data_IF_053817507551
#
_entry.id   IF_053817507551
#
_cell.length_a   1.000
_cell.length_b   1.000
_cell.length_c   1.000
_cell.angle_alpha   90.00
_cell.angle_beta   90.00
_cell.angle_gamma   90.00
#
_symmetry.space_group_name_H-M   'P 1'
#
loop_
_entity.id
_entity.type
_entity.pdbx_description
1 polymer ?
#
# COMPACT_ATOMS: atom_id res chain seq x y z
N UNK A 1 -53.56 -24.01 9.58
CA UNK A 1 -51.79 -23.79 9.79
C UNK A 1 -51.71 -22.60 9.34
N UNK A 2 -51.38 -21.53 10.11
CA UNK A 2 -50.75 -20.55 10.13
C UNK A 2 -48.89 -20.68 9.89
N UNK A 3 -48.71 -20.31 8.98
CA UNK A 3 -47.26 -20.16 8.02
C UNK A 3 -46.67 -19.02 8.91
N UNK A 4 -45.51 -19.55 9.88
CA UNK A 4 -44.76 -18.14 10.59
C UNK A 4 -44.24 -18.02 9.50
N UNK A 5 -44.01 -16.93 8.84
CA UNK A 5 -42.95 -15.99 7.71
C UNK A 5 -42.09 -16.12 8.87
N UNK A 6 -40.78 -16.29 8.94
CA UNK A 6 -39.69 -16.22 9.77
C UNK A 6 -38.98 -14.63 9.00
N UNK A 7 -39.70 -13.21 9.48
CA UNK A 7 -38.72 -12.75 9.21
C UNK A 7 -37.57 -12.29 9.18
N UNK A 8 -36.71 -12.59 8.53
CA UNK A 8 -35.21 -12.52 8.43
C UNK A 8 -34.62 -11.02 8.99
N UNK A 9 -35.08 -10.95 10.41
CA UNK A 9 -34.48 -9.29 10.19
C UNK A 9 -32.93 -8.98 9.84
N UNK A 10 -33.07 -7.85 8.84
CA UNK A 10 -32.02 -7.95 7.80
C UNK A 10 -31.04 -7.43 9.08
N UNK A 11 -30.13 -7.66 9.47
CA UNK A 11 -29.23 -7.14 10.76
C UNK A 11 -28.48 -5.79 10.10
N UNK A 12 -28.76 -4.76 10.84
CA UNK A 12 -28.25 -3.67 10.45
C UNK A 12 -26.86 -3.30 10.42
N UNK A 13 -26.49 -2.76 9.50
CA UNK A 13 -25.00 -2.93 9.13
C UNK A 13 -24.29 -1.38 9.68
N UNK A 14 -23.26 -2.00 9.87
CA UNK A 14 -22.38 -0.61 10.61
C UNK A 14 -21.76 -0.22 9.40
N UNK A 15 -21.81 1.01 9.61
CA UNK A 15 -21.19 1.95 8.70
C UNK A 15 -19.65 2.20 9.22
N UNK A 16 -19.04 1.72 8.34
CA UNK A 16 -17.29 2.78 8.75
C UNK A 16 -16.82 3.14 7.15
N UNK A 17 -16.36 4.41 8.12
CA UNK A 17 -15.78 5.45 7.10
C UNK A 17 -14.18 5.24 7.52
N UNK A 18 -13.49 4.96 5.83
CA UNK A 18 -12.21 4.48 5.82
C UNK A 18 -11.22 5.30 5.26
N UNK A 19 -10.40 6.35 5.28
CA UNK A 19 -9.50 6.86 4.60
C UNK A 19 -8.92 6.28 3.91
N UNK A 20 -8.43 6.28 2.53
CA UNK A 20 -7.99 5.69 1.54
C UNK A 20 -7.32 6.67 0.67
N UNK A 21 -6.10 6.49 -0.15
CA UNK A 21 -5.31 7.07 -1.14
C UNK A 21 -6.00 7.32 -2.11
N UNK A 22 -5.69 7.97 -3.44
CA UNK A 22 -6.54 7.56 -5.05
C UNK A 22 -6.21 5.90 -5.19
N UNK A 23 -6.84 5.57 -6.29
CA UNK A 23 -6.70 4.53 -7.14
C UNK A 23 -5.09 3.83 -6.60
N UNK A 24 -4.98 2.99 -5.58
CA UNK A 24 -3.44 2.42 -5.99
C UNK A 24 -3.34 1.07 -5.74
N UNK A 25 -2.76 0.26 -5.91
CA UNK A 25 -2.24 -1.29 -5.96
C UNK A 25 -1.69 -1.02 -4.43
N UNK A 26 -1.61 -0.49 -3.95
CA UNK A 26 -1.32 -0.88 -2.20
C UNK A 26 -2.84 -1.14 -1.25
N UNK A 27 -4.26 -0.30 -1.68
CA UNK A 27 -5.22 -0.98 -0.43
C UNK A 27 -6.14 -1.99 -1.75
N UNK A 28 -5.79 -2.16 -2.67
CA UNK A 28 -6.67 -2.60 -3.43
C UNK A 28 -7.10 -4.58 -2.97
N UNK A 29 -6.31 -4.96 -1.76
CA UNK A 29 -7.00 -6.12 -1.55
C UNK A 29 -8.52 -5.82 -0.70
N UNK A 30 -8.18 -4.48 0.28
CA UNK A 30 -9.31 -4.12 0.63
C UNK A 30 -10.83 -2.92 -0.26
N UNK A 31 -10.33 -2.99 -1.66
CA UNK A 31 -11.20 -2.72 -2.28
C UNK A 31 -11.83 -3.97 -2.86
N UNK A 32 -11.28 -4.93 -3.17
CA UNK A 32 -11.64 -6.55 -3.37
C UNK A 32 -12.55 -6.60 -2.12
N UNK A 33 -12.50 -6.75 -0.94
CA UNK A 33 -13.12 -6.60 -0.15
C UNK A 33 -14.63 -6.05 -0.10
N UNK A 34 -14.46 -4.58 -0.30
CA UNK A 34 -15.57 -4.13 -0.36
C UNK A 34 -16.48 -4.40 -1.65
N UNK A 35 -15.75 -4.35 -2.74
CA UNK A 35 -16.64 -4.91 -3.67
C UNK A 35 -16.95 -6.58 -4.16
N UNK A 36 -16.56 -7.17 -3.24
CA UNK A 36 -17.07 -8.61 -3.38
C UNK A 36 -18.33 -8.58 -2.00
N UNK A 37 -18.51 -7.13 -1.23
CA UNK A 37 -19.30 -7.95 0.09
C UNK A 37 -18.93 -8.51 1.11
N UNK A 38 -17.66 -8.15 1.23
CA UNK A 38 -16.86 -9.68 2.31
C UNK A 38 -17.30 -8.68 3.68
N UNK A 39 -16.99 -7.02 3.52
CA UNK A 39 -16.97 -6.49 4.73
C UNK A 39 -18.71 -6.50 5.09
N UNK A 40 -19.58 -6.63 4.30
CA UNK A 40 -20.96 -6.75 4.33
C UNK A 40 -21.48 -7.73 4.90
N UNK A 41 -20.40 -9.18 4.89
CA UNK A 41 -20.55 -10.79 5.43
C UNK A 41 -20.00 -10.48 7.22
N UNK A 42 -19.47 -9.16 7.47
CA UNK A 42 -19.01 -8.67 8.61
C UNK A 42 -19.61 -8.29 9.34
N UNK A 43 -20.89 -8.04 8.86
CA UNK A 43 -21.90 -7.17 9.52
C UNK A 43 -21.44 -5.32 9.27
N UNK A 44 -20.73 -5.04 8.17
CA UNK A 44 -19.89 -3.90 8.02
C UNK A 44 -20.17 -3.21 6.86
N UNK A 45 -20.88 -1.93 6.39
CA UNK A 45 -20.81 -0.73 5.51
C UNK A 45 -19.19 -0.19 5.03
N UNK A 46 -18.50 -0.84 4.53
CA UNK A 46 -17.17 -0.35 4.82
C UNK A 46 -17.83 1.22 3.31
N UNK A 47 -17.50 2.36 4.06
CA UNK A 47 -17.40 3.39 3.09
C UNK A 47 -15.73 4.26 2.59
N UNK A 48 -14.97 3.75 1.80
CA UNK A 48 -13.86 4.18 1.39
C UNK A 48 -14.16 5.77 0.91
N UNK A 49 -13.22 6.78 1.30
CA UNK A 49 -13.33 8.02 1.68
C UNK A 49 -11.96 7.93 0.93
N UNK A 50 -11.71 8.92 -0.26
CA UNK A 50 -10.51 8.93 -1.37
C UNK A 50 -9.94 10.56 -0.24
N UNK A 51 -8.92 10.69 0.09
CA UNK A 51 -8.05 11.96 0.78
C UNK A 51 -6.75 11.40 0.78
N UNK A 52 -6.11 12.82 0.56
CA UNK A 52 -4.58 12.57 0.94
C UNK A 52 -4.49 12.89 2.25
N UNK A 53 -3.03 11.85 2.31
CA UNK A 53 -2.52 11.22 3.66
C UNK A 53 -2.39 12.69 4.85
N UNK A 54 -2.38 13.61 5.06
CA UNK A 54 -2.63 14.71 5.74
C UNK A 54 -3.71 15.37 5.81
N UNK A 55 -4.68 14.83 5.23
CA UNK A 55 -6.19 15.22 5.33
C UNK A 55 -6.78 13.73 5.86
N UNK A 56 -6.30 12.68 5.74
CA UNK A 56 -6.69 11.24 6.33
C UNK A 56 -6.27 11.50 8.11
N UNK A 57 -5.04 11.89 8.18
CA UNK A 57 -4.61 11.94 9.27
C UNK A 57 -5.04 13.08 10.40
N UNK A 58 -5.61 14.22 9.87
CA UNK A 58 -6.56 15.10 9.91
C UNK A 58 -7.70 14.48 10.91
N UNK A 59 -8.38 13.87 9.66
CA UNK A 59 -9.41 13.28 10.25
C UNK A 59 -9.70 11.86 10.95
N UNK A 60 -8.76 11.15 11.09
CA UNK A 60 -8.86 10.41 12.21
C UNK A 60 -8.20 11.12 13.59
N UNK A 61 -7.09 12.18 13.75
CA UNK A 61 -6.95 12.42 15.12
C UNK A 61 -8.39 13.17 15.61
N UNK A 62 -9.08 13.83 14.61
CA UNK A 62 -10.34 14.43 14.85
C UNK A 62 -11.70 13.32 14.96
N UNK A 63 -11.28 12.38 14.92
CA UNK A 63 -12.23 11.20 15.03
C UNK A 63 -13.47 10.98 14.01
N UNK A 64 -13.11 11.74 13.20
CA UNK A 64 -14.15 11.78 12.28
C UNK A 64 -14.47 10.96 11.26
N UNK A 65 -12.75 9.97 11.15
CA UNK A 65 -12.82 8.31 10.63
C UNK A 65 -12.35 7.66 11.21
N UNK A 66 -12.79 6.41 11.74
CA UNK A 66 -12.16 5.13 12.62
C UNK A 66 -11.09 4.78 12.34
N UNK A 67 -10.73 4.83 10.56
CA UNK A 67 -9.33 3.94 10.06
C UNK A 67 -8.84 4.86 9.06
N UNK A 68 -7.85 5.20 8.83
CA UNK A 68 -7.19 5.07 7.68
C UNK A 68 -6.04 3.96 6.98
N UNK A 69 -5.55 3.89 5.72
CA UNK A 69 -4.97 2.92 5.26
C UNK A 69 -3.46 3.87 4.92
N UNK A 70 -3.11 4.72 4.95
CA UNK A 70 -1.59 5.20 4.94
C UNK A 70 -0.99 5.08 6.52
N UNK A 71 0.61 4.68 6.34
CA UNK A 71 1.38 4.01 7.53
C UNK A 71 1.84 5.50 7.79
N UNK A 72 2.97 5.90 6.94
CA UNK A 72 4.04 6.56 7.17
C UNK A 72 4.03 8.02 8.18
N UNK A 73 3.08 9.38 7.57
CA UNK A 73 2.49 9.99 7.96
C UNK A 73 2.40 9.71 9.66
N UNK A 74 0.89 8.68 9.88
CA UNK A 74 0.82 8.24 11.02
C UNK A 74 1.82 7.92 11.86
N UNK A 75 2.81 7.00 11.54
CA UNK A 75 3.62 7.14 12.38
C UNK A 75 4.77 7.94 12.80
N UNK A 76 4.99 8.98 12.10
CA UNK A 76 5.32 10.17 12.79
C UNK A 76 4.79 10.76 13.41
N UNK A 77 3.24 11.06 13.28
CA UNK A 77 2.72 11.74 14.15
C UNK A 77 2.21 10.90 15.53
N UNK A 78 2.36 9.71 15.56
CA UNK A 78 2.41 8.87 16.79
C UNK A 78 3.40 9.35 17.70
N UNK A 79 4.34 9.14 16.93
CA UNK A 79 6.14 9.54 17.76
C UNK A 79 6.21 11.09 18.49
N UNK A 80 5.00 12.01 18.08
CA UNK A 80 4.65 13.11 18.72
C UNK A 80 3.04 13.42 19.53
N UNK A 81 3.00 12.12 19.67
CA UNK A 81 1.95 12.04 20.92
C UNK A 81 0.54 11.71 19.86
N UNK A 82 0.29 11.61 18.73
CA UNK A 82 -1.27 11.24 18.00
C UNK A 82 -1.37 9.95 18.90
N UNK A 83 -2.40 10.09 19.70
CA UNK A 83 -3.26 8.46 20.07
C UNK A 83 -3.75 7.45 19.09
N UNK A 84 -2.88 6.88 18.30
CA UNK A 84 -3.08 6.26 17.33
C UNK A 84 -2.54 4.58 17.18
N UNK A 85 -2.46 3.40 16.51
CA UNK A 85 -2.01 2.66 16.55
C UNK A 85 -1.66 2.04 15.01
N UNK A 86 -0.69 1.35 14.35
CA UNK A 86 -1.10 0.79 13.05
C UNK A 86 -1.38 -0.70 13.74
N UNK A 87 -2.30 -1.55 12.93
CA UNK A 87 -3.05 -2.52 13.38
C UNK A 87 -3.23 -3.80 12.55
N UNK A 88 -2.75 -3.47 11.21
CA UNK A 88 -2.79 -4.28 10.16
C UNK A 88 -1.85 -3.42 9.40
N UNK A 89 -0.92 -4.13 8.42
CA UNK A 89 -0.16 -3.86 7.10
C UNK A 89 -0.42 -5.24 6.23
N UNK A 90 -1.63 -4.64 5.03
CA UNK A 90 -1.93 -5.06 3.80
C UNK A 90 -0.85 -5.30 2.56
N UNK A 91 0.11 -4.33 2.68
CA UNK A 91 0.53 -3.89 1.66
C UNK A 91 1.70 -4.21 2.18
N UNK A 92 2.95 -5.06 2.52
CA UNK A 92 4.42 -5.47 2.96
C UNK A 92 5.55 -4.90 1.82
N UNK A 93 5.11 -4.54 0.54
CA UNK A 93 6.68 -4.26 0.01
C UNK A 93 6.11 -3.41 -1.30
N UNK A 94 7.12 -2.65 -1.65
CA UNK A 94 7.21 -1.22 -2.78
C UNK A 94 6.40 -1.50 -3.87
N UNK A 95 5.56 -1.30 -4.98
CA UNK A 95 5.05 -1.14 -5.74
C UNK A 95 5.94 -0.78 -7.21
N UNK A 96 7.15 0.35 -6.71
CA UNK A 96 7.52 1.38 -7.44
C UNK A 96 8.92 0.09 -8.13
N UNK A 97 9.34 0.91 -9.52
CA UNK A 97 10.59 0.20 -9.99
C UNK A 97 11.18 1.26 -10.93
N UNK A 98 12.61 1.06 -11.02
CA UNK A 98 13.31 2.20 -11.47
C UNK A 98 13.66 1.39 -12.95
N UNK A 99 12.88 2.12 -13.99
CA UNK A 99 12.46 2.00 -15.75
C UNK A 99 14.31 3.11 -15.94
N UNK A 100 14.65 2.02 -16.94
CA UNK A 100 15.83 3.07 -17.47
C UNK A 100 15.35 2.84 -19.14
N UNK A 101 16.84 3.40 -19.77
CA UNK A 101 17.03 3.30 -21.04
C UNK A 101 17.59 2.46 -21.30
N UNK A 102 17.28 1.53 -22.93
CA UNK A 102 17.79 0.39 -22.84
C UNK A 102 19.42 -0.36 -22.64
N UNK A 103 19.94 0.70 -23.08
CA UNK A 103 21.44 0.82 -23.12
C UNK A 103 21.91 0.53 -21.65
N UNK A 104 21.23 0.81 -20.43
CA UNK A 104 21.18 0.97 -18.82
C UNK A 104 20.81 -0.05 -18.22
N UNK A 105 21.61 -1.41 -18.64
CA UNK A 105 21.47 -2.98 -18.00
C UNK A 105 21.24 -3.33 -16.73
N UNK A 106 22.16 -2.70 -15.73
CA UNK A 106 22.81 -2.43 -14.29
C UNK A 106 22.73 -1.38 -13.49
N UNK A 107 22.67 -1.48 -12.61
CA UNK A 107 22.26 -0.09 -11.46
C UNK A 107 23.69 0.32 -11.18
N UNK A 108 24.30 -0.34 -11.92
CA UNK A 108 26.21 0.71 -11.46
C UNK A 108 26.44 1.18 -12.74
N UNK A 109 25.47 1.33 -14.48
CA UNK A 109 25.92 2.35 -14.80
C UNK A 109 24.86 3.26 -14.85
N UNK A 110 23.94 3.86 -13.43
CA UNK A 110 23.58 5.03 -13.23
C UNK A 110 24.39 6.21 -12.59
N UNK A 111 25.90 5.51 -12.58
CA UNK A 111 26.80 6.48 -12.25
C UNK A 111 27.37 7.57 -13.39
N UNK A 112 27.26 8.95 -13.40
CA UNK A 112 27.37 10.12 -14.39
C UNK A 112 25.38 10.22 -14.77
N UNK A 113 24.72 9.32 -14.71
CA UNK A 113 23.80 9.56 -14.92
C UNK A 113 22.55 10.13 -14.17
N UNK A 114 21.49 10.59 -15.17
CA UNK A 114 20.45 11.78 -14.41
C UNK A 114 18.85 10.88 -14.25
N UNK A 115 18.38 10.50 -13.21
CA UNK A 115 17.35 9.78 -12.66
C UNK A 115 16.37 11.07 -12.06
N UNK A 116 15.01 10.31 -12.96
CA UNK A 116 13.74 11.13 -12.36
C UNK A 116 12.89 10.86 -10.80
N UNK A 117 12.92 11.51 -10.16
CA UNK A 117 12.17 11.48 -8.63
C UNK A 117 10.74 12.18 -8.94
N UNK A 118 9.82 11.73 -7.81
CA UNK A 118 8.98 12.47 -7.12
C UNK A 118 9.65 13.74 -6.92
N UNK A 119 9.76 13.96 -5.42
CA UNK A 119 10.79 15.11 -4.37
C UNK A 119 11.51 14.62 -3.91
N UNK A 120 12.63 15.22 -3.58
CA UNK A 120 14.07 14.95 -2.98
C UNK A 120 13.45 14.61 -1.19
N UNK A 121 13.99 13.91 -0.29
CA UNK A 121 14.11 13.49 0.82
C UNK A 121 12.63 12.54 0.65
N UNK A 122 11.24 12.83 -0.11
CA UNK A 122 10.37 11.80 0.15
C UNK A 122 10.30 10.09 -0.44
N UNK A 123 9.68 9.45 -0.12
CA UNK A 123 9.74 7.88 -0.53
C UNK A 123 10.39 7.32 -1.57
N UNK A 124 10.50 7.90 -2.67
CA UNK A 124 10.72 7.38 -4.54
C UNK A 124 12.09 7.84 -3.83
N UNK A 125 12.98 8.88 -3.71
CA UNK A 125 13.89 9.48 -3.54
C UNK A 125 14.91 8.26 -2.74
N UNK A 126 14.08 8.05 -1.29
CA UNK A 126 15.07 7.54 -0.18
C UNK A 126 15.25 5.46 -1.18
N UNK A 127 13.95 5.73 -1.73
CA UNK A 127 14.12 3.64 -2.30
C UNK A 127 14.18 3.98 -3.11
N UNK A 128 15.41 4.71 -4.58
CA UNK A 128 16.13 5.12 -5.27
C UNK A 128 17.75 5.49 -4.57
N UNK A 129 17.73 5.70 -3.07
CA UNK A 129 18.84 5.52 -2.22
C UNK A 129 19.09 4.18 -1.96
N UNK A 130 18.07 3.26 -1.56
CA UNK A 130 18.45 1.68 -1.08
C UNK A 130 18.77 1.31 -2.23
N UNK A 131 18.29 1.11 -3.73
CA UNK A 131 18.97 0.88 -4.55
C UNK A 131 20.05 0.73 -4.98
N UNK A 132 20.91 2.39 -4.61
CA UNK A 132 21.72 2.90 -4.67
C UNK A 132 23.13 1.76 -4.01
N UNK A 133 22.48 1.93 -2.74
CA UNK A 133 23.12 1.48 -1.80
C UNK A 133 23.50 -0.14 -1.96
N UNK A 134 22.44 -0.63 -2.21
CA UNK A 134 22.51 -2.43 -2.63
C UNK A 134 23.26 -2.84 -3.40
N UNK A 135 23.53 -2.27 -5.13
CA UNK A 135 24.56 -2.39 -5.86
C UNK A 135 25.78 -1.45 -5.56
N UNK A 136 26.02 -0.77 -4.47
CA UNK A 136 27.28 0.05 -4.35
C UNK A 136 27.49 0.86 -5.06
N UNK A 137 26.56 1.91 -5.82
CA UNK A 137 26.45 2.63 -6.46
C UNK A 137 26.56 4.33 -5.21
N UNK A 138 27.98 4.74 -6.06
CA UNK A 138 27.96 6.39 -4.78
C UNK A 138 26.94 7.13 -5.21
N UNK A 139 25.67 7.69 -3.99
CA UNK A 139 24.51 8.17 -4.12
C UNK A 139 24.79 9.70 -5.54
N UNK A 140 26.24 10.32 -4.58
CA UNK A 140 27.06 11.26 -5.16
C UNK A 140 27.23 11.16 -6.85
N UNK A 141 27.44 10.20 -6.90
CA UNK A 141 27.77 9.79 -8.70
C UNK A 141 26.33 9.83 -9.33
N UNK A 142 25.29 9.93 -8.90
CA UNK A 142 23.80 9.81 -9.75
C UNK A 142 23.26 11.66 -9.43
N UNK A 143 22.50 11.69 -10.60
CA UNK A 143 22.22 13.09 -10.62
C UNK A 143 20.43 12.74 -10.49
N UNK A 144 19.85 13.72 -9.54
CA UNK A 144 18.55 13.65 -9.33
C UNK A 144 17.62 14.86 -9.59
N UNK A 145 16.78 14.85 -10.60
CA UNK A 145 15.88 15.40 -10.55
C UNK A 145 14.12 15.30 -10.52
N UNK A 146 13.40 16.05 -9.76
CA UNK A 146 12.24 16.13 -9.00
C UNK A 146 11.45 16.97 -9.95
N UNK A 147 10.51 15.51 -10.81
CA UNK A 147 9.24 15.74 -11.22
C UNK A 147 7.95 15.46 -10.89
N UNK A 148 8.07 15.63 -9.57
CA UNK A 148 6.93 15.61 -8.97
C UNK A 148 5.59 14.59 -9.06
N UNK A 149 5.59 14.12 -10.46
CA UNK A 149 4.48 12.57 -10.55
C UNK A 149 5.34 11.58 -11.43
N UNK A 150 4.30 10.97 -11.74
CA UNK A 150 4.86 9.59 -12.37
C UNK A 150 4.54 9.79 -13.83
N UNK A 151 3.34 10.64 -14.29
CA UNK A 151 3.34 10.72 -15.95
C UNK A 151 4.41 12.17 -16.12
N UNK A 152 5.01 12.87 -15.40
CA UNK A 152 6.08 13.61 -15.85
C UNK A 152 7.72 13.05 -16.01
N UNK A 153 7.80 11.94 -14.80
CA UNK A 153 9.05 10.98 -14.97
C UNK A 153 8.99 10.65 -16.39
N UNK A 154 7.78 9.56 -16.67
CA UNK A 154 7.72 9.05 -18.08
C UNK A 154 7.63 10.01 -19.44
N UNK A 155 6.95 11.38 -19.20
CA UNK A 155 7.85 11.96 -20.32
C UNK A 155 8.84 12.59 -20.55
N UNK A 156 9.55 12.91 -19.47
CA UNK A 156 11.14 12.92 -19.51
C UNK A 156 11.73 11.34 -19.71
N UNK A 157 11.75 10.43 -19.30
CA UNK A 157 12.12 9.18 -19.97
C UNK A 157 12.11 9.40 -21.41
N UNK A 158 11.07 9.21 -21.97
CA UNK A 158 10.82 9.14 -23.43
C UNK A 158 11.73 10.39 -24.15
N UNK A 159 11.43 11.60 -23.81
CA UNK A 159 12.31 12.91 -24.61
C UNK A 159 13.60 12.33 -23.95
N UNK A 160 13.93 11.53 -23.21
CA UNK A 160 15.58 11.66 -23.38
C UNK A 160 16.27 12.65 -22.49
N UNK A 161 15.23 13.59 -21.56
CA UNK A 161 15.70 14.26 -20.64
C UNK A 161 16.20 13.86 -19.48
N UNK A 162 16.22 12.46 -18.99
CA UNK A 162 16.13 11.98 -18.04
C UNK A 162 16.78 10.36 -18.61
N UNK A 163 17.58 9.72 -18.03
CA UNK A 163 18.49 8.65 -18.31
C UNK A 163 17.39 7.20 -17.35
N UNK A 164 16.90 7.53 -16.65
CA UNK A 164 16.56 6.24 -16.07
C UNK A 164 15.23 7.39 -14.69
N UNK A 165 13.92 6.55 -14.42
CA UNK A 165 12.67 7.22 -13.79
C UNK A 165 12.19 5.95 -12.54
N UNK A 166 11.76 6.55 -11.72
CA UNK A 166 11.32 5.75 -10.43
C UNK A 166 9.71 5.95 -10.90
N UNK A 167 9.57 4.66 -10.91
CA UNK A 167 7.78 5.03 -11.73
C UNK A 167 7.01 3.89 -10.69
N UNK A 168 5.67 3.95 -10.99
CA UNK A 168 4.78 2.68 -10.33
C UNK A 168 4.37 2.01 -10.98
N UNK A 169 4.30 0.42 -10.95
CA UNK A 169 3.78 -0.87 -11.21
C UNK A 169 2.24 0.13 -12.02
N UNK A 170 1.72 -0.35 -13.05
CA UNK A 170 2.34 -1.15 -14.04
C UNK A 170 2.98 -0.71 -15.98
N UNK A 171 3.36 1.04 -15.13
CA UNK A 171 4.22 1.99 -16.38
C UNK A 171 5.12 1.53 -16.65
N UNK A 172 6.23 0.56 -16.19
CA UNK A 172 7.16 -0.49 -16.73
C UNK A 172 6.49 -1.08 -18.04
N UNK A 173 5.48 -1.81 -17.67
CA UNK A 173 4.98 -2.78 -18.82
C UNK A 173 4.01 -1.94 -20.51
N UNK A 174 4.19 -0.69 -19.87
CA UNK A 174 3.98 0.44 -20.84
C UNK A 174 5.02 1.03 -21.94
N UNK A 175 6.20 0.92 -20.59
CA UNK A 175 7.42 1.98 -21.56
C UNK A 175 8.10 0.60 -22.25
N UNK A 176 8.56 -0.68 -21.49
CA UNK A 176 9.04 -2.19 -22.25
C UNK A 176 8.82 -2.19 -24.04
N UNK A 177 7.19 -1.47 -24.39
CA UNK A 177 6.54 -1.83 -25.46
C UNK A 177 7.93 -0.60 -26.67
N UNK A 178 8.26 0.41 -25.65
CA UNK A 178 8.65 1.06 -26.31
C UNK A 178 10.55 1.30 -26.04
N UNK A 179 10.87 -0.56 -25.85
CA UNK A 179 12.38 -0.35 -25.42
C UNK A 179 13.14 -0.13 -24.18
N UNK A 180 12.02 0.51 -23.53
CA UNK A 180 12.96 1.18 -22.28
C UNK A 180 12.39 -0.78 -21.07
N UNK A 181 13.15 -0.40 -19.85
CA UNK A 181 13.53 -1.30 -18.96
C UNK A 181 12.94 -1.51 -17.47
N UNK A 182 12.26 -2.32 -17.11
CA UNK A 182 12.26 -2.16 -15.81
C UNK A 182 13.48 -2.93 -15.11
N UNK A 183 14.18 -2.73 -14.82
CA UNK A 183 15.67 -2.66 -14.26
C UNK A 183 15.75 -3.01 -12.40
N UNK A 184 14.72 -2.67 -11.98
CA UNK A 184 15.23 -2.82 -10.43
C UNK A 184 13.51 -2.76 -9.98
N UNK A 185 13.16 -3.29 -9.53
CA UNK A 185 11.76 -3.67 -9.30
C UNK A 185 11.78 -3.44 -7.14
N UNK A 186 11.24 -2.31 -6.62
CA UNK A 186 11.63 -2.54 -5.49
C UNK A 186 11.27 -3.63 -4.15
N UNK A 187 10.18 -4.29 -4.83
CA UNK A 187 9.53 -5.40 -4.16
C UNK A 187 10.56 -6.70 -3.76
N UNK A 188 11.84 -6.66 -4.38
CA UNK A 188 12.69 -8.14 -4.53
C UNK A 188 13.80 -7.19 -4.01
N UNK A 189 14.17 -6.15 -3.26
CA UNK A 189 14.97 -5.82 -2.90
C UNK A 189 14.85 -5.32 -1.46
N UNK A 190 13.35 -4.65 -0.96
CA UNK A 190 13.33 -3.94 0.09
C UNK A 190 12.37 -3.95 0.78
N UNK A 191 12.19 -4.73 2.16
CA UNK A 191 11.32 -5.31 2.97
C UNK A 191 10.44 -3.60 3.56
N UNK A 192 9.47 -2.96 2.68
CA UNK A 192 9.23 -1.83 3.24
C UNK A 192 7.25 -2.08 3.09
N UNK A 193 7.08 -1.66 4.25
CA UNK A 193 5.64 -1.58 4.20
C UNK A 193 5.15 -0.60 3.97
N UNK A 194 4.10 -0.47 2.91
CA UNK A 194 3.57 0.75 2.39
C UNK A 194 2.44 1.21 2.67
N UNK A 195 1.65 0.31 3.58
CA UNK A 195 0.22 0.32 3.25
C UNK A 195 -0.13 -0.74 4.27
N UNK A 196 -1.55 0.41 5.70
CA UNK A 196 -2.35 -0.93 6.43
C UNK A 196 -2.85 -0.28 6.61
N UNK A 197 -3.55 -0.91 7.75
CA UNK A 197 -4.78 0.03 8.42
C UNK A 197 -4.01 0.94 10.28
N UNK A 198 -4.48 2.07 10.30
CA UNK A 198 -4.41 2.66 11.27
C UNK A 198 -5.11 3.13 11.94
N UNK A 199 -5.59 3.32 13.56
CA UNK A 199 -6.81 3.00 14.03
C UNK A 199 -6.62 4.29 15.21
N UNK A 200 -7.67 5.54 15.86
CA UNK A 200 -7.57 5.94 16.93
C UNK A 200 -7.25 4.90 17.98
N UNK A 201 -6.76 5.21 19.15
CA UNK A 201 -6.74 4.64 20.28
C UNK A 201 -8.27 4.21 21.11
N UNK A 202 -9.08 5.33 20.99
CA UNK A 202 -10.61 5.11 21.08
C UNK A 202 -11.25 4.21 20.37
N UNK A 203 -11.34 4.10 19.49
CA UNK A 203 -11.56 3.30 18.13
C UNK A 203 -11.42 1.78 18.88
N UNK A 204 -10.09 1.47 19.30
CA UNK A 204 -9.79 0.27 19.66
C UNK A 204 -10.31 -0.12 21.23
N UNK A 205 -10.34 0.81 21.92
CA UNK A 205 -11.11 0.58 23.21
C UNK A 205 -12.66 0.69 23.16
N UNK A 206 -13.37 1.61 22.46
CA UNK A 206 -14.84 2.08 22.57
C UNK A 206 -15.54 0.58 21.28
N UNK A 207 -15.06 0.55 20.43
CA UNK A 207 -15.13 -0.33 19.66
C UNK A 207 -14.44 -1.87 19.08
N UNK A 208 -14.12 -2.07 19.92
CA UNK A 208 -13.08 -3.28 19.81
C UNK A 208 -13.72 -4.48 18.90
N UNK A 209 -15.37 -4.47 18.69
CA UNK A 209 -15.55 -5.74 17.82
C UNK A 209 -15.93 -4.83 16.60
N UNK A 210 -16.11 -3.60 16.61
CA UNK A 210 -15.52 -2.93 14.81
C UNK A 210 -14.30 -3.19 14.11
N UNK A 211 -13.34 -3.45 14.98
CA UNK A 211 -11.87 -3.33 14.76
C UNK A 211 -11.93 -4.76 14.27
N UNK A 212 -12.37 -5.73 14.84
CA UNK A 212 -12.32 -6.95 14.97
C UNK A 212 -12.69 -7.15 13.26
N UNK A 213 -13.84 -6.73 13.11
CA UNK A 213 -14.53 -7.25 12.26
C UNK A 213 -14.01 -6.62 10.72
N UNK A 214 -13.36 -5.06 10.93
CA UNK A 214 -12.57 -4.53 9.95
C UNK A 214 -11.58 -5.31 9.44
N UNK A 215 -10.73 -6.45 10.69
CA UNK A 215 -9.33 -7.00 10.33
C UNK A 215 -9.68 -8.27 9.40
N UNK A 216 -10.91 -8.90 10.16
CA UNK A 216 -11.29 -10.12 9.62
C UNK A 216 -12.03 -9.74 7.61
N UNK A 217 -12.86 -8.62 7.66
CA UNK A 217 -12.89 -8.55 6.02
C UNK A 217 -11.62 -7.92 5.80
N UNK A 218 -10.43 -7.30 5.98
CA UNK A 218 -9.67 -7.28 5.37
C UNK A 218 -8.25 -8.32 5.00
N UNK A 219 -8.25 -8.87 6.16
CA UNK A 219 -7.55 -10.60 5.53
C UNK A 219 -8.21 -11.49 4.41
N UNK A 220 -9.48 -11.76 5.00
CA UNK A 220 -10.71 -12.36 3.43
C UNK A 220 -10.12 -11.68 2.04
N UNK A 221 -10.03 -9.96 2.27
CA UNK A 221 -9.70 -9.64 1.15
C UNK A 221 -8.84 -9.52 0.15
N UNK A 222 -7.60 -10.05 1.18
CA UNK A 222 -5.87 -10.05 1.04
C UNK A 222 -6.46 -11.62 0.56
N UNK A 223 -6.85 -12.54 1.25
CA UNK A 223 -6.62 -14.03 0.79
C UNK A 223 -8.00 -14.09 -0.84
N UNK A 224 -8.48 -13.69 -0.91
CA UNK A 224 -9.32 -13.62 -1.87
C UNK A 224 -8.37 -12.83 -2.84
N UNK A 225 -7.73 -11.81 -3.14
CA UNK A 225 -7.04 -11.08 -4.16
C UNK A 225 -6.02 -12.23 -4.31
N UNK A 226 -5.19 -12.59 -3.49
CA UNK A 226 -4.56 -13.66 -3.54
C UNK A 226 -4.30 -15.06 -4.09
N UNK A 227 -5.67 -15.97 -3.92
CA UNK A 227 -6.42 -16.98 -4.69
C UNK A 227 -7.58 -17.10 -5.85
N UNK A 228 -7.91 -15.89 -5.62
CA UNK A 228 -8.72 -15.94 -7.07
C UNK A 228 -8.80 -14.94 -8.06
N UNK A 229 -7.23 -14.50 -8.48
CA UNK A 229 -6.95 -14.03 -9.40
C UNK A 229 -7.39 -13.35 -10.54
N UNK A 230 -8.22 -14.42 -11.77
CA UNK A 230 -8.74 -14.51 -12.17
C UNK A 230 -10.03 -13.79 -11.95
N UNK A 231 -10.79 -13.49 -10.83
CA UNK A 231 -11.99 -13.49 -10.63
C UNK A 231 -11.62 -12.08 -10.23
N UNK A 232 -10.16 -11.47 -9.95
CA UNK A 232 -10.10 -9.78 -9.16
C UNK A 232 -9.28 -9.21 -10.67
N UNK A 233 -9.29 -10.10 -11.56
CA UNK A 233 -8.40 -9.16 -12.67
C UNK A 233 -9.75 -7.91 -13.37
N UNK A 234 -11.09 -8.29 -13.64
CA UNK A 234 -11.74 -7.43 -14.23
C UNK A 234 -11.57 -6.08 -13.29
N UNK A 235 -11.85 -6.18 -11.52
CA UNK A 235 -11.83 -5.33 -10.63
C UNK A 235 -10.83 -4.41 -10.60
N UNK A 236 -9.49 -5.20 -10.61
CA UNK A 236 -8.40 -4.70 -10.75
C UNK A 236 -8.25 -3.33 -12.37
N UNK A 237 -8.77 -3.73 -13.66
CA UNK A 237 -8.49 -3.17 -14.60
C UNK A 237 -9.28 -1.58 -14.67
N UNK A 238 -10.59 -2.09 -13.45
CA UNK A 238 -10.87 -1.05 -14.02
C UNK A 238 -10.54 0.12 -12.76
N UNK A 239 -9.88 -0.59 -11.29
CA UNK A 239 -9.26 0.24 -10.21
C UNK A 239 -8.22 0.84 -10.58
N UNK A 240 -7.70 0.24 -11.33
CA UNK A 240 -6.41 1.28 -11.87
C UNK A 240 -6.11 1.78 -12.86
N UNK A 241 -7.68 1.91 -14.25
CA UNK A 241 -7.91 2.13 -15.43
C UNK A 241 -6.71 1.56 -16.25
N UNK A 242 -6.65 0.14 -16.40
CA UNK A 242 -5.81 -0.38 -17.57
C UNK A 242 -6.15 -0.70 -18.85
N UNK A 243 -5.40 -0.69 -19.56
CA UNK A 243 -6.48 -0.86 -20.96
C UNK A 243 -6.51 -2.15 -21.75
N UNK A 244 -5.61 -3.30 -21.19
CA UNK A 244 -6.09 -4.64 -21.71
C UNK A 244 -6.00 -5.74 -20.56
N UNK A 245 -6.77 -6.83 -20.85
CA UNK A 245 -7.20 -7.86 -19.87
C UNK A 245 -5.30 -8.23 -19.78
N UNK A 246 -4.04 -8.83 -20.94
CA UNK A 246 -3.17 -8.73 -20.59
C UNK A 246 -2.33 -8.18 -19.94
N UNK A 247 -2.22 -6.95 -19.86
CA UNK A 247 -1.55 -5.84 -19.18
C UNK A 247 -2.10 -6.42 -17.69
N UNK A 248 -3.51 -5.94 -17.59
CA UNK A 248 -3.83 -6.27 -16.43
C UNK A 248 -3.13 -7.61 -15.72
N UNK A 249 -3.70 -8.88 -16.35
CA UNK A 249 -2.68 -9.85 -15.94
C UNK A 249 -1.47 -9.73 -15.30
N UNK A 250 -0.42 -9.77 -16.18
CA UNK A 250 1.18 -8.93 -15.88
C UNK A 250 1.04 -7.85 -14.81
N UNK A 251 0.62 -6.44 -14.72
CA UNK A 251 0.20 -6.01 -13.42
C UNK A 251 0.03 -6.87 -12.25
N UNK A 252 -1.06 -7.91 -12.62
CA UNK A 252 -1.61 -8.47 -11.33
C UNK A 252 -0.23 -9.64 -10.83
N UNK A 253 0.44 -9.92 -11.86
CA UNK A 253 1.31 -11.11 -11.38
C UNK A 253 2.77 -10.16 -10.86
N UNK A 254 2.91 -8.75 -11.36
CA UNK A 254 3.63 -7.62 -10.25
C UNK A 254 3.45 -7.66 -9.30
N UNK A 255 2.31 -7.50 -9.20
CA UNK A 255 1.84 -7.23 -7.57
C UNK A 255 1.25 -7.86 -6.37
N UNK A 256 1.19 -8.66 -7.05
CA UNK A 256 0.79 -10.16 -5.77
C UNK A 256 1.25 -10.16 -4.58
N UNK A 257 2.45 -10.35 -5.19
CA UNK A 257 3.62 -10.39 -3.65
C UNK A 257 4.14 -9.23 -2.86
N UNK A 258 3.28 -7.59 -3.35
CA UNK A 258 3.47 -6.89 -2.75
C UNK A 258 2.70 -6.94 -1.16
N UNK A 259 0.91 -7.60 -1.63
CA UNK A 259 0.05 -7.89 -0.46
C UNK A 259 0.30 -8.69 0.13
N UNK A 260 0.50 -8.74 1.87
CA UNK A 260 0.33 -9.23 3.16
C UNK A 260 0.00 -10.41 2.71
N UNK A 261 0.79 -11.74 3.69
CA UNK A 261 0.11 -12.89 3.78
C UNK A 261 -0.77 -12.72 5.01
N UNK A 262 -0.81 -12.36 6.19
CA UNK A 262 -1.09 -12.55 7.57
C UNK A 262 -1.48 -11.37 7.98
N UNK A 263 -1.24 -9.99 7.20
CA UNK A 263 -1.18 -8.62 7.60
C UNK A 263 -0.35 -7.69 9.23
N UNK A 264 0.55 -8.56 9.53
CA UNK A 264 1.75 -8.54 10.45
C UNK A 264 3.25 -8.26 9.01
N UNK A 265 3.73 -7.06 9.66
CA UNK A 265 4.91 -7.02 8.65
C UNK A 265 6.15 -7.86 9.12
N UNK A 266 7.11 -8.12 8.98
CA UNK A 266 8.60 -8.15 9.64
C UNK A 266 8.98 -7.49 10.33
N UNK A 267 9.41 -7.15 11.61
CA UNK A 267 10.10 -6.72 12.26
C UNK A 267 11.24 -5.90 11.62
N UNK A 268 11.86 -6.53 10.66
CA UNK A 268 12.84 -5.76 9.74
C UNK A 268 11.87 -4.66 9.04
N UNK A 269 10.84 -5.23 8.10
CA UNK A 269 10.28 -4.09 7.53
C UNK A 269 9.47 -2.69 8.31
N UNK A 270 9.26 -3.33 9.19
CA UNK A 270 8.46 -2.00 10.48
C UNK A 270 9.55 -0.91 10.89
N UNK A 271 10.93 -1.86 10.95
CA UNK A 271 12.08 -0.81 11.25
C UNK A 271 12.25 0.25 9.76
N UNK A 272 12.08 -0.88 8.67
CA UNK A 272 12.46 0.18 7.23
C UNK A 272 11.30 1.15 7.26
N UNK A 273 9.98 0.44 7.42
CA UNK A 273 9.24 1.61 7.02
C UNK A 273 9.23 2.87 7.85
N UNK A 274 9.21 2.77 9.89
CA UNK A 274 9.71 3.36 10.44
C UNK A 274 10.79 4.48 10.13
N UNK A 275 12.39 3.98 9.57
CA UNK A 275 13.54 4.84 9.15
C UNK A 275 12.78 5.74 8.22
N UNK A 276 11.97 5.10 6.90
CA UNK A 276 11.75 5.90 5.77
C UNK A 276 10.32 7.05 5.79
N UNK A 277 10.15 6.97 7.44
CA UNK A 277 8.97 8.06 7.67
C UNK A 277 9.68 8.70 8.83
N UNK A 278 10.78 8.73 8.74
CA UNK A 278 11.42 9.72 9.67
C UNK A 278 11.45 9.53 11.44
N UNK A 279 10.98 8.48 11.70
CA UNK A 279 10.96 8.07 13.17
C UNK A 279 11.86 8.73 13.50
N UNK A 280 12.27 8.90 15.06
CA UNK A 280 13.45 9.10 15.83
C UNK A 280 13.63 7.68 16.51
N UNK A 281 15.31 7.62 15.69
CA UNK A 281 15.86 6.39 16.47
C UNK A 281 15.87 5.35 17.93
N UNK A 282 15.48 6.61 18.30
CA UNK A 282 15.44 6.13 20.08
C UNK A 282 13.65 6.15 20.31
N UNK A 283 12.99 6.41 19.30
CA UNK A 283 11.52 5.64 19.35
C UNK A 283 11.70 4.01 19.83
N UNK A 284 10.56 3.23 20.30
CA UNK A 284 10.48 1.99 20.24
C UNK A 284 9.57 1.48 19.39
N UNK A 285 10.33 1.18 18.12
CA UNK A 285 9.53 0.64 16.75
C UNK A 285 7.79 -0.04 17.42
N UNK A 286 8.28 -1.12 17.79
CA UNK A 286 7.02 -1.90 18.53
C UNK A 286 6.11 -0.84 18.85
N UNK A 287 5.90 0.55 19.69
CA UNK A 287 5.33 0.93 20.55
C UNK A 287 4.55 1.72 18.94
N UNK A 288 4.69 1.61 17.71
CA UNK A 288 4.19 2.47 16.77
C UNK A 288 2.54 1.43 16.23
N UNK A 289 2.86 0.41 17.07
CA UNK A 289 1.79 -1.02 16.62
C UNK A 289 1.05 -1.37 17.31
N UNK A 290 -0.30 -1.94 17.40
CA UNK A 290 -1.09 -3.14 18.52
C UNK A 290 -1.81 -4.17 17.63
N UNK A 291 -0.90 -4.98 17.72
CA UNK A 291 -1.24 -6.54 16.89
C UNK A 291 -2.19 -7.76 17.93
N UNK A 292 -2.69 -7.20 18.61
CA UNK A 292 -3.40 -7.81 19.50
C UNK A 292 -4.76 -8.04 19.06
N UNK A 293 -5.61 -7.32 18.08
CA UNK A 293 -6.45 -7.21 17.21
C UNK A 293 -5.99 -8.24 15.69
N UNK A 294 -5.43 -8.17 15.16
CA UNK A 294 -4.54 -8.76 14.35
C UNK A 294 -4.89 -10.34 13.98
N UNK A 295 -4.40 -10.48 15.16
CA UNK A 295 -3.79 -12.05 15.78
C UNK A 295 -5.16 -12.37 16.33
N UNK A 296 -5.98 -11.65 17.09
CA UNK A 296 -7.29 -12.50 17.65
C UNK A 296 -7.94 -12.44 16.12
N UNK A 297 -8.42 -11.43 15.25
CA UNK A 297 -9.10 -11.61 13.92
C UNK A 297 -8.36 -12.89 12.88
N UNK A 298 -6.97 -12.84 12.76
CA UNK A 298 -6.93 -14.46 12.03
C UNK A 298 -6.43 -15.66 12.95
N UNK A 299 -6.84 -15.91 14.22
CA UNK A 299 -7.01 -17.08 14.92
C UNK A 299 -8.59 -17.30 14.65
N UNK A 300 -9.75 -16.28 14.90
CA UNK A 300 -10.85 -16.54 14.36
C UNK A 300 -11.04 -16.85 12.66
N UNK A 301 -10.53 -15.80 12.02
CA UNK A 301 -10.29 -16.79 10.32
C UNK A 301 -9.76 -18.04 10.12
N UNK A 302 -8.72 -18.87 10.95
CA UNK A 302 -8.04 -20.13 10.66
C UNK A 302 -9.00 -20.93 11.37
N UNK A 303 -10.25 -20.49 12.13
CA UNK A 303 -10.98 -21.56 13.04
C UNK A 303 -12.36 -21.98 12.01
N UNK A 304 -12.54 -21.31 10.97
CA UNK A 304 -13.83 -21.72 10.27
C UNK A 304 -13.38 -22.12 8.68
#
# INVERSE_FOLDING_TARGET
>A
MCGFLHIVDAETLTTIYVGVPTNSATWFPLYVAWKKGIFREQGLDLLPVTMQARTALAALASKQIGFITQIGSPMTAITRGLPASLIMVFCERSHHVLVTKPEITSPAQLRGRVVAISQPGGTVHRELLAILEKYKVNPNSVRTVSLGSTPNGIAALKSGTVDAAMLLIPHDLYLEKDGFKGLVYLKDILDFPLAGIVAHNDQLRDHPNEVKKMLIGALKGIEYTKTRGEEVLPLLKVFLGLESLEITKQTYQRLRDIWSNNGIPSEQGLRTAATLAEVPTSFPVASLANWTFINEAAASFKAR
#
